data_IF_937610977075
#
_entry.id   IF_937610977075
#
_cell.length_a   1.000
_cell.length_b   1.000
_cell.length_c   1.000
_cell.angle_alpha   90.00
_cell.angle_beta   90.00
_cell.angle_gamma   90.00
#
_symmetry.space_group_name_H-M   'P 1'
#
loop_
_entity.id
_entity.type
_entity.pdbx_description
1 polymer ?
#
# COMPACT_ATOMS: atom_id res chain seq x y z
N UNK A 1 30.43 28.77 -2.20
CA UNK A 1 29.19 28.11 -1.42
C UNK A 1 29.41 27.11 -0.94
N UNK A 2 28.61 26.36 0.35
CA UNK A 2 29.01 25.51 0.56
C UNK A 2 28.86 23.91 0.10
N UNK A 3 29.39 22.86 0.39
CA UNK A 3 28.59 21.76 -0.47
C UNK A 3 27.16 21.17 0.50
N UNK A 4 26.76 20.35 0.52
CA UNK A 4 25.72 19.35 1.11
C UNK A 4 26.50 19.42 2.86
N UNK A 5 27.77 18.56 2.53
CA UNK A 5 28.48 18.12 3.81
C UNK A 5 28.61 19.15 4.96
N UNK A 6 29.40 20.46 4.36
CA UNK A 6 29.87 20.94 4.70
C UNK A 6 29.18 22.23 5.35
N UNK A 7 27.61 22.26 4.89
CA UNK A 7 26.26 23.00 5.09
C UNK A 7 25.95 21.75 6.62
N UNK A 8 25.70 21.04 6.31
CA UNK A 8 25.33 19.86 7.67
C UNK A 8 26.22 20.18 9.15
N UNK A 9 27.86 20.47 8.36
CA UNK A 9 28.51 20.63 9.75
C UNK A 9 28.43 21.92 10.43
N UNK A 10 28.41 22.86 9.38
CA UNK A 10 27.98 23.95 9.86
C UNK A 10 26.95 24.64 10.53
N UNK A 11 26.11 24.01 10.05
CA UNK A 11 24.68 23.63 11.14
C UNK A 11 25.12 23.17 12.62
N UNK A 12 25.28 21.92 12.56
CA UNK A 12 26.05 21.57 13.70
C UNK A 12 26.97 22.35 14.48
N UNK A 13 27.84 23.16 13.91
CA UNK A 13 28.89 23.60 14.82
C UNK A 13 28.40 24.96 14.81
N UNK A 14 27.19 25.79 14.60
CA UNK A 14 26.63 27.14 15.06
C UNK A 14 25.38 27.14 15.64
N UNK A 15 24.56 25.80 15.46
CA UNK A 15 23.65 26.31 15.99
C UNK A 15 23.24 26.06 17.55
N UNK A 16 23.74 26.00 18.27
CA UNK A 16 24.41 26.29 19.77
C UNK A 16 24.32 27.85 20.27
N UNK A 17 25.02 29.16 19.12
CA UNK A 17 24.55 30.20 19.50
C UNK A 17 23.63 30.37 19.59
N UNK A 18 22.35 30.03 18.81
CA UNK A 18 20.93 30.39 19.12
C UNK A 18 19.95 29.61 19.65
N UNK A 19 20.88 28.53 20.76
CA UNK A 19 19.92 27.84 21.81
C UNK A 19 20.05 28.54 22.86
N UNK A 20 18.95 28.45 23.94
CA UNK A 20 19.10 28.72 25.27
C UNK A 20 19.88 28.49 26.32
N UNK A 21 20.29 29.03 26.93
CA UNK A 21 22.02 28.80 28.19
C UNK A 21 21.71 27.44 28.69
N UNK A 22 20.48 27.20 28.93
CA UNK A 22 20.50 25.76 29.18
C UNK A 22 20.75 24.50 28.91
N UNK A 23 21.06 24.86 27.21
CA UNK A 23 21.57 23.89 25.71
C UNK A 23 23.16 24.07 25.79
N UNK A 24 23.72 25.13 26.67
CA UNK A 24 24.86 25.19 26.27
C UNK A 24 26.17 24.21 26.17
N UNK A 25 25.66 22.85 27.18
CA UNK A 25 26.37 21.40 26.98
C UNK A 25 26.43 20.59 26.81
N UNK A 26 24.96 20.55 25.30
CA UNK A 26 24.38 19.89 24.91
C UNK A 26 24.97 19.07 24.04
N UNK A 27 25.52 17.75 23.63
CA UNK A 27 26.39 17.46 22.69
C UNK A 27 25.74 17.01 21.29
N UNK A 28 25.92 18.38 20.86
CA UNK A 28 24.76 18.52 19.39
C UNK A 28 26.13 17.46 18.42
N UNK A 29 24.84 16.35 17.73
CA UNK A 29 25.52 15.47 16.86
C UNK A 29 24.37 15.29 15.18
N UNK A 30 25.12 14.94 14.35
CA UNK A 30 24.96 14.68 13.36
C UNK A 30 24.21 13.37 13.11
N UNK A 31 23.08 12.87 12.88
CA UNK A 31 22.70 11.48 12.29
C UNK A 31 21.82 11.54 11.06
N UNK A 32 22.73 10.12 10.29
CA UNK A 32 21.58 9.73 9.16
C UNK A 32 20.49 8.98 9.56
N UNK A 33 19.35 9.07 9.06
CA UNK A 33 17.90 8.19 9.59
C UNK A 33 17.33 7.79 8.27
N UNK A 34 17.26 6.77 7.80
CA UNK A 34 16.73 5.94 6.87
C UNK A 34 15.44 5.89 7.07
N UNK A 35 14.43 6.82 6.02
CA UNK A 35 13.04 7.16 6.04
C UNK A 35 12.31 5.40 5.12
N UNK A 36 11.48 5.59 5.08
CA UNK A 36 10.85 4.81 3.86
C UNK A 36 11.05 5.36 2.81
N UNK A 37 10.89 4.52 1.78
CA UNK A 37 11.09 4.08 0.36
C UNK A 37 12.71 4.87 0.00
N UNK A 38 13.42 4.41 1.02
CA UNK A 38 14.84 4.15 1.13
C UNK A 38 15.65 5.92 1.20
N UNK A 39 14.96 6.51 1.62
CA UNK A 39 14.94 8.05 1.78
C UNK A 39 16.19 8.25 2.64
N UNK A 40 16.84 8.82 2.29
CA UNK A 40 17.89 8.97 4.06
C UNK A 40 17.93 10.58 4.08
N UNK A 41 17.46 10.78 5.00
CA UNK A 41 18.31 12.08 5.76
C UNK A 41 19.01 12.36 6.69
N UNK A 42 19.95 13.64 6.80
CA UNK A 42 20.75 13.79 7.83
C UNK A 42 19.35 14.90 8.68
N UNK A 43 19.13 14.70 10.01
CA UNK A 43 19.32 15.24 11.35
C UNK A 43 20.58 15.69 11.89
N UNK A 44 19.96 17.07 12.53
CA UNK A 44 20.84 17.85 13.67
C UNK A 44 19.91 17.13 14.51
N UNK A 45 20.88 16.60 15.90
CA UNK A 45 20.48 16.17 17.29
C UNK A 45 20.92 16.47 18.27
N UNK A 46 20.01 17.21 19.24
CA UNK A 46 20.35 18.23 20.19
C UNK A 46 20.00 17.64 21.48
N UNK A 47 20.31 16.72 22.53
CA UNK A 47 20.16 16.24 23.06
C UNK A 47 19.47 17.04 24.72
N UNK A 48 18.26 16.68 25.03
CA UNK A 48 18.54 17.82 26.60
C UNK A 48 19.20 16.44 28.08
N UNK A 49 19.21 16.84 28.33
CA UNK A 49 20.07 16.88 30.15
C UNK A 49 18.83 15.99 30.48
N UNK A 50 17.60 16.23 30.64
CA UNK A 50 16.45 15.93 31.82
C UNK A 50 15.53 15.17 30.71
N UNK A 51 15.34 14.95 29.32
CA UNK A 51 14.41 14.36 28.23
C UNK A 51 15.23 12.83 27.77
N UNK A 52 14.30 11.96 27.77
CA UNK A 52 14.36 10.87 27.24
C UNK A 52 14.28 10.71 26.03
N UNK A 53 13.80 12.22 25.44
CA UNK A 53 13.24 12.42 23.63
C UNK A 53 13.34 13.35 23.61
N UNK A 54 14.37 13.13 22.12
CA UNK A 54 15.14 14.32 21.41
C UNK A 54 14.78 14.33 20.10
N UNK A 55 14.04 15.77 19.96
CA UNK A 55 13.79 15.89 18.45
C UNK A 55 14.75 15.86 17.34
N UNK A 56 14.60 14.83 16.49
CA UNK A 56 15.33 14.92 14.89
C UNK A 56 15.16 16.62 13.72
N UNK A 57 15.96 16.97 13.50
CA UNK A 57 15.54 18.26 12.52
C UNK A 57 16.74 17.89 11.36
N UNK A 58 15.72 17.85 10.41
CA UNK A 58 16.20 17.12 9.01
C UNK A 58 16.83 18.29 8.39
N UNK A 59 18.37 18.37 7.99
CA UNK A 59 18.61 19.40 7.76
C UNK A 59 18.46 19.91 6.13
N UNK A 60 17.77 18.74 5.23
CA UNK A 60 17.84 18.47 4.02
C UNK A 60 17.10 20.30 3.03
N UNK A 61 15.88 20.02 3.93
CA UNK A 61 15.36 21.47 3.32
C UNK A 61 15.70 22.51 3.53
N UNK A 62 16.70 23.39 4.75
CA UNK A 62 17.56 24.44 4.25
C UNK A 62 18.22 23.83 4.03
N UNK A 63 18.95 23.13 3.41
CA UNK A 63 19.91 23.05 2.64
C UNK A 63 19.73 23.19 1.11
N UNK A 64 18.13 22.95 0.82
CA UNK A 64 18.02 23.36 0.27
C UNK A 64 17.39 25.03 -0.36
N UNK A 65 16.94 25.85 1.18
CA UNK A 65 16.86 27.28 1.28
C UNK A 65 18.12 27.76 0.90
N UNK A 66 19.25 27.47 1.67
CA UNK A 66 20.55 27.70 0.91
C UNK A 66 20.94 27.84 -0.04
N UNK A 67 20.91 27.01 -1.02
CA UNK A 67 20.79 26.90 -2.38
C UNK A 67 20.15 27.52 -3.00
N UNK A 68 19.11 27.91 -2.64
CA UNK A 68 18.11 28.77 -3.35
C UNK A 68 18.27 30.57 -2.49
N UNK A 69 19.73 30.77 -2.01
CA UNK A 69 20.16 32.03 -1.50
C UNK A 69 20.11 32.57 0.06
N UNK A 70 19.00 31.65 0.68
CA UNK A 70 19.39 32.12 2.06
C UNK A 70 20.46 31.81 2.52
N UNK A 71 20.45 33.23 3.53
CA UNK A 71 21.67 33.56 4.40
C UNK A 71 21.75 32.53 5.55
N UNK A 72 23.25 31.28 5.49
CA UNK A 72 23.76 30.32 6.33
C UNK A 72 23.40 30.24 7.74
N UNK A 73 24.00 31.89 8.64
CA UNK A 73 23.16 31.81 9.77
C UNK A 73 22.11 31.88 10.19
N UNK A 74 21.35 32.66 8.89
CA UNK A 74 19.89 32.49 8.98
C UNK A 74 18.87 31.34 9.19
N UNK A 75 19.81 29.82 8.31
CA UNK A 75 19.18 28.72 8.17
C UNK A 75 19.56 28.12 9.37
N UNK A 76 20.73 28.36 10.10
CA UNK A 76 20.72 27.62 11.43
C UNK A 76 19.76 28.46 12.72
N UNK A 77 19.47 29.87 12.48
CA UNK A 77 18.07 30.33 13.45
C UNK A 77 17.32 29.11 13.30
N UNK A 78 16.68 29.10 11.84
CA UNK A 78 15.33 28.46 11.48
C UNK A 78 15.45 27.01 12.20
N UNK A 79 16.75 26.56 12.01
CA UNK A 79 16.97 25.05 12.67
C UNK A 79 16.57 24.95 14.66
N UNK A 80 17.30 26.36 14.69
CA UNK A 80 17.23 26.44 16.03
C UNK A 80 15.85 26.87 16.66
N UNK A 81 15.10 27.50 15.94
CA UNK A 81 13.74 28.03 16.52
C UNK A 81 12.86 26.67 16.27
N UNK A 82 13.12 25.70 15.06
CA UNK A 82 12.00 24.87 14.76
C UNK A 82 12.48 23.57 15.57
N UNK A 83 13.81 23.98 16.57
CA UNK A 83 13.93 22.30 17.26
C UNK A 83 12.98 22.97 18.77
N UNK A 84 13.24 24.17 19.19
CA UNK A 84 12.81 24.88 19.99
C UNK A 84 11.75 24.83 20.17
N UNK A 85 10.48 24.83 18.79
CA UNK A 85 9.52 24.75 18.96
C UNK A 85 9.12 23.20 19.29
N UNK A 86 9.87 22.33 18.65
CA UNK A 86 9.81 21.14 18.83
C UNK A 86 10.07 20.17 20.55
N UNK A 87 10.24 21.04 20.99
CA UNK A 87 10.82 20.63 22.47
C UNK A 87 9.54 21.73 23.34
N UNK A 88 9.00 22.54 22.77
CA UNK A 88 8.44 23.36 23.76
C UNK A 88 7.16 22.95 23.20
N UNK A 89 6.60 22.25 22.32
CA UNK A 89 5.08 21.27 21.81
C UNK A 89 5.22 20.61 23.08
N UNK A 90 3.88 21.10 24.03
CA UNK A 90 2.64 20.11 25.00
C UNK A 90 2.59 19.24 24.69
N UNK A 91 3.55 18.08 23.64
CA UNK A 91 3.37 16.87 23.44
C UNK A 91 4.74 16.41 24.61
N UNK A 92 3.97 15.95 25.89
CA UNK A 92 4.14 15.32 26.94
C UNK A 92 3.66 13.75 26.64
N UNK A 93 4.65 13.49 25.65
CA UNK A 93 4.77 12.44 25.37
C UNK A 93 5.05 10.90 26.73
N UNK A 94 4.16 10.34 27.22
CA UNK A 94 3.93 9.61 28.27
C UNK A 94 4.90 8.47 27.83
N UNK A 95 6.10 8.68 27.70
CA UNK A 95 6.88 7.38 27.55
C UNK A 95 6.29 5.71 28.09
N UNK A 96 6.01 6.22 29.62
CA UNK A 96 6.02 5.03 30.97
C UNK A 96 4.41 4.45 30.13
N UNK A 97 3.59 5.34 29.92
CA UNK A 97 2.14 5.09 29.19
C UNK A 97 2.52 4.15 27.88
N UNK A 98 3.39 4.21 26.74
CA UNK A 98 3.46 3.75 25.70
C UNK A 98 4.03 1.86 25.84
N UNK A 99 4.70 2.29 27.32
CA UNK A 99 5.21 0.69 27.81
C UNK A 99 3.73 -0.37 28.12
N UNK A 100 2.91 0.38 28.02
CA UNK A 100 1.49 -0.64 28.70
C UNK A 100 0.36 -0.66 27.55
N UNK A 101 1.00 -1.40 26.87
CA UNK A 101 -0.33 -1.98 25.67
C UNK A 101 -1.53 -1.48 25.67
N UNK A 102 -2.01 -1.75 26.91
CA UNK A 102 -3.36 -1.39 27.15
C UNK A 102 -3.70 0.66 27.02
N UNK A 103 -2.50 0.68 26.76
CA UNK A 103 -3.16 2.21 26.77
C UNK A 103 -3.10 2.96 25.42
N UNK A 104 -2.42 2.18 24.37
CA UNK A 104 -1.84 1.91 22.67
C UNK A 104 -2.66 1.54 22.49
N UNK A 105 -3.20 0.68 22.79
CA UNK A 105 -4.04 -0.69 21.46
C UNK A 105 -5.56 0.59 21.03
N UNK A 106 -5.99 1.16 21.39
CA UNK A 106 -6.76 2.56 20.82
C UNK A 106 -6.36 3.31 20.03
N UNK A 107 -5.17 3.41 20.12
CA UNK A 107 -4.36 4.69 19.53
C UNK A 107 -3.81 4.19 18.27
N UNK A 108 -3.60 2.46 17.97
CA UNK A 108 -3.25 1.87 17.08
C UNK A 108 -3.87 2.01 15.84
N UNK A 109 -3.11 2.13 14.80
CA UNK A 109 -3.13 2.52 13.11
C UNK A 109 -2.05 1.68 12.01
N UNK A 110 -3.16 1.02 11.57
CA UNK A 110 -2.24 0.50 10.35
C UNK A 110 -2.39 1.28 9.51
N UNK A 111 -1.22 1.19 8.81
CA UNK A 111 -0.51 2.02 7.81
C UNK A 111 0.14 0.48 6.21
N UNK A 112 0.29 1.33 5.66
CA UNK A 112 0.85 0.18 4.38
C UNK A 112 2.23 0.74 3.62
N UNK A 113 2.64 0.15 2.43
CA UNK A 113 4.22 0.58 2.12
C UNK A 113 4.17 -0.71 1.11
N UNK A 114 5.18 -0.31 -0.36
CA UNK A 114 5.56 -1.70 -0.93
C UNK A 114 7.02 -2.39 -0.08
N UNK A 115 6.76 -3.38 0.27
CA UNK A 115 7.95 -3.97 0.81
C UNK A 115 9.51 -4.46 0.45
N UNK A 116 9.62 -4.31 -1.04
CA UNK A 116 10.21 -4.32 -1.50
C UNK A 116 11.40 -2.90 -1.78
N UNK A 117 10.63 -1.80 -2.26
CA UNK A 117 10.97 -0.89 -1.65
C UNK A 117 11.48 -0.16 -0.52
N UNK A 118 10.92 -1.02 0.67
CA UNK A 118 11.22 -0.70 2.13
C UNK A 118 12.19 -1.47 3.24
N UNK A 119 13.11 -2.53 2.19
CA UNK A 119 13.25 -3.80 2.55
C UNK A 119 14.05 -3.52 4.22
N UNK A 120 14.77 -2.46 3.70
CA UNK A 120 15.78 -2.13 5.20
C UNK A 120 15.03 -1.35 6.39
N UNK A 121 14.50 -0.72 6.00
CA UNK A 121 13.41 -0.02 7.17
C UNK A 121 12.26 -0.44 7.91
N UNK A 122 12.08 -1.69 7.21
CA UNK A 122 10.73 -2.41 7.92
C UNK A 122 11.90 -3.66 8.44
N UNK A 123 13.04 -4.13 8.62
CA UNK A 123 13.69 -4.95 9.42
C UNK A 123 13.69 -4.94 10.59
N UNK A 124 13.30 -3.86 11.93
CA UNK A 124 12.92 -3.58 12.81
C UNK A 124 11.66 -3.35 12.84
N UNK A 125 10.35 -3.23 12.11
CA UNK A 125 9.34 -2.98 12.18
C UNK A 125 8.45 -4.19 12.70
N UNK A 126 7.36 -4.33 12.58
CA UNK A 126 5.98 -5.16 13.44
C UNK A 126 5.37 -4.91 11.94
N UNK A 127 5.48 -6.64 11.11
CA UNK A 127 4.74 -6.11 10.00
C UNK A 127 3.75 -7.56 9.54
N UNK A 128 2.66 -7.35 9.18
CA UNK A 128 1.52 -8.49 8.35
C UNK A 128 1.97 -7.95 6.45
N UNK A 129 1.92 -9.56 6.05
CA UNK A 129 2.27 -9.39 5.01
C UNK A 129 0.67 -9.11 3.86
N UNK A 130 0.31 -8.32 2.97
CA UNK A 130 -1.22 -8.28 2.57
C UNK A 130 -0.58 -8.85 0.70
N UNK A 131 -0.62 -9.81 0.39
CA UNK A 131 -0.05 -9.90 -1.41
C UNK A 131 1.17 -9.04 -1.57
N UNK A 132 1.22 -8.09 -2.06
CA UNK A 132 2.13 -7.14 -2.41
C UNK A 132 2.74 -6.16 -1.63
N UNK A 133 1.77 -5.71 -0.93
CA UNK A 133 1.84 -4.80 0.78
C UNK A 133 2.49 -5.51 1.54
N UNK A 134 3.10 -4.52 2.35
CA UNK A 134 3.32 -4.73 3.58
C UNK A 134 2.26 -4.14 4.60
N UNK A 135 2.10 -4.59 5.57
CA UNK A 135 1.13 -3.57 6.69
C UNK A 135 2.24 -3.44 8.14
N UNK A 136 2.33 -2.04 7.96
CA UNK A 136 3.09 -2.11 9.35
C UNK A 136 1.88 -1.11 10.21
N UNK A 137 2.38 -0.92 11.66
CA UNK A 137 1.50 -0.66 12.75
C UNK A 137 2.40 0.99 12.96
N UNK A 138 1.34 1.22 13.42
CA UNK A 138 2.00 3.33 14.59
C UNK A 138 0.99 3.33 15.40
N UNK A 139 1.70 4.08 16.76
CA UNK A 139 0.61 4.36 17.74
C UNK A 139 0.47 6.02 17.32
N UNK A 140 -0.26 6.74 17.38
CA UNK A 140 -0.98 7.80 17.15
C UNK A 140 -0.99 8.79 18.52
N UNK A 141 0.12 9.61 18.34
CA UNK A 141 0.47 10.27 19.90
C UNK A 141 -1.15 11.48 20.06
N UNK A 142 -0.64 12.54 18.94
CA UNK A 142 -1.69 13.69 18.89
C UNK A 142 -1.85 13.51 17.08
N UNK A 143 -2.66 14.35 16.81
CA UNK A 143 -3.31 14.80 15.79
C UNK A 143 -3.58 16.44 15.52
N UNK A 144 -2.73 17.08 14.81
CA UNK A 144 -3.43 18.64 14.86
C UNK A 144 -3.59 18.69 13.32
N UNK A 145 -3.67 20.45 12.96
CA UNK A 145 -3.85 20.63 11.79
C UNK A 145 -2.50 20.75 10.94
N UNK A 146 -1.53 20.55 11.66
CA UNK A 146 0.27 20.37 10.90
C UNK A 146 -0.12 18.74 10.19
N UNK A 147 -0.39 17.97 11.22
CA UNK A 147 -0.15 16.75 10.51
C UNK A 147 -0.61 15.48 11.87
N UNK A 148 -0.46 14.49 11.90
CA UNK A 148 -0.43 12.88 12.96
C UNK A 148 0.98 12.74 13.44
N UNK A 149 1.60 12.95 14.93
CA UNK A 149 2.66 12.57 15.00
C UNK A 149 2.26 11.42 15.76
N UNK A 150 2.98 10.32 15.17
CA UNK A 150 2.77 9.26 15.52
C UNK A 150 4.70 8.30 16.01
N UNK A 151 4.65 7.12 16.52
CA UNK A 151 5.63 6.66 16.52
C UNK A 151 5.19 4.60 15.96
N UNK A 152 6.50 4.67 15.32
CA UNK A 152 6.08 3.33 14.80
C UNK A 152 6.47 1.92 15.53
N UNK A 153 5.74 1.04 15.39
CA UNK A 153 5.90 0.13 16.23
C UNK A 153 6.56 -1.44 15.73
N UNK A 154 7.94 -1.51 16.97
CA UNK A 154 8.97 -2.22 16.37
C UNK A 154 8.69 -3.60 16.66
N UNK A 155 9.94 -4.40 16.59
CA UNK A 155 10.16 -5.86 17.27
C UNK A 155 10.21 -6.04 18.69
N UNK A 156 11.12 -4.57 19.09
CA UNK A 156 10.97 -4.57 20.62
C UNK A 156 9.97 -4.02 21.26
N UNK A 157 8.92 -3.26 20.60
CA UNK A 157 8.02 -2.98 21.58
C UNK A 157 6.64 -4.08 21.54
N UNK A 158 6.57 -4.86 20.54
CA UNK A 158 6.12 -6.32 20.58
C UNK A 158 6.39 -6.56 21.25
N UNK A 159 7.74 -7.08 21.88
CA UNK A 159 8.23 -7.99 22.86
C UNK A 159 8.32 -7.40 24.69
N UNK A 160 7.96 -6.12 24.59
CA UNK A 160 8.21 -5.20 25.92
C UNK A 160 6.70 -5.32 25.90
N UNK A 161 5.45 -5.04 25.34
CA UNK A 161 4.20 -5.35 25.49
C UNK A 161 3.52 -6.83 25.60
N UNK A 162 4.48 -7.97 25.00
CA UNK A 162 4.79 -9.27 25.73
C UNK A 162 3.23 -9.79 24.47
N UNK A 163 3.07 -9.05 23.34
CA UNK A 163 1.92 -10.10 22.50
C UNK A 163 2.70 -9.93 21.09
N UNK A 164 1.77 -10.74 20.13
CA UNK A 164 2.98 -11.13 18.82
C UNK A 164 1.96 -10.33 17.96
N UNK A 165 2.55 -10.29 16.80
CA UNK A 165 2.06 -10.15 15.26
C UNK A 165 0.45 -10.17 14.48
N UNK A 166 0.10 -11.13 15.24
CA UNK A 166 -1.44 -11.03 14.82
C UNK A 166 -2.34 -10.40 15.57
N UNK A 167 -1.96 -10.77 17.28
CA UNK A 167 -2.76 -9.93 18.19
C UNK A 167 -2.84 -8.10 17.87
N UNK A 168 -1.88 -7.31 17.10
CA UNK A 168 -1.01 -6.53 17.05
C UNK A 168 -2.22 -5.98 15.77
N UNK A 169 -2.05 -6.84 14.84
CA UNK A 169 -2.83 -6.74 13.56
C UNK A 169 -4.50 -6.06 13.81
N UNK A 170 -5.20 -7.34 14.68
CA UNK A 170 -6.52 -7.33 14.92
C UNK A 170 -6.64 -6.50 15.83
N UNK A 171 -5.80 -6.13 16.88
CA UNK A 171 -6.26 -4.57 17.47
C UNK A 171 -6.19 -3.64 16.72
N UNK A 172 -4.98 -2.99 15.75
CA UNK A 172 -4.67 -2.07 14.98
C UNK A 172 -5.86 -2.14 13.87
N UNK A 173 -6.40 -3.16 13.07
CA UNK A 173 -7.14 -3.24 12.19
C UNK A 173 -8.79 -2.65 13.34
N UNK A 174 -9.14 -2.82 14.21
CA UNK A 174 -10.30 -2.88 15.21
C UNK A 174 -10.35 -1.08 15.24
N UNK A 175 -9.08 -0.67 15.79
CA UNK A 175 -8.52 0.61 16.52
C UNK A 175 -9.15 1.35 14.86
N UNK A 176 -8.54 0.61 13.85
CA UNK A 176 -8.55 1.60 12.41
C UNK A 176 -10.15 1.96 11.25
N UNK A 177 -10.77 1.28 12.62
CA UNK A 177 -12.35 1.34 11.80
C UNK A 177 -12.96 2.28 12.04
N UNK A 178 -12.71 3.52 12.86
CA UNK A 178 -13.44 4.50 13.03
C UNK A 178 -12.83 5.66 12.32
N UNK A 179 -11.73 5.67 11.70
CA UNK A 179 -10.88 6.60 10.75
C UNK A 179 -11.86 7.26 9.62
N UNK A 180 -13.23 7.04 9.61
CA UNK A 180 -14.23 7.66 8.82
C UNK A 180 -13.90 7.50 7.25
N UNK A 181 -13.53 6.15 6.33
CA UNK A 181 -13.25 5.94 5.22
C UNK A 181 -14.52 6.51 4.25
N UNK A 182 -13.39 7.14 3.22
CA UNK A 182 -14.38 8.05 2.58
C UNK A 182 -13.94 7.61 0.92
N UNK A 183 -15.37 7.43 -0.04
CA UNK A 183 -14.94 7.04 -1.28
C UNK A 183 -15.69 8.39 -1.82
N UNK A 184 -14.75 9.13 -3.08
CA UNK A 184 -15.14 10.54 -3.75
C UNK A 184 -15.20 9.72 -5.07
N UNK A 185 -16.04 10.43 -6.00
CA UNK A 185 -15.68 11.19 -7.32
C UNK A 185 -14.91 11.91 -7.75
N UNK A 186 -13.38 11.50 -8.93
CA UNK A 186 -12.62 12.70 -8.78
C UNK A 186 -13.01 14.16 -9.27
N UNK A 187 -14.49 14.15 -9.84
CA UNK A 187 -15.11 15.40 -10.22
C UNK A 187 -15.49 15.75 -9.19
N UNK A 188 -16.39 15.32 -7.99
CA UNK A 188 -17.00 16.11 -6.97
C UNK A 188 -15.64 16.48 -5.88
N UNK A 189 -14.25 15.78 -6.08
CA UNK A 189 -13.07 16.43 -5.44
C UNK A 189 -12.33 17.44 -5.91
N UNK A 190 -12.72 17.54 -7.47
CA UNK A 190 -12.14 18.59 -8.33
C UNK A 190 -13.12 19.85 -8.17
N UNK A 191 -14.54 19.37 -8.07
CA UNK A 191 -15.37 20.89 -7.41
C UNK A 191 -15.30 21.22 -6.44
N UNK A 192 -15.27 20.30 -5.21
CA UNK A 192 -14.97 20.54 -3.82
C UNK A 192 -13.53 21.58 -3.56
N UNK A 193 -12.29 21.21 -4.47
CA UNK A 193 -11.30 22.15 -4.54
C UNK A 193 -11.33 23.58 -4.92
N UNK A 194 -12.46 23.81 -6.36
CA UNK A 194 -13.21 25.05 -6.53
C UNK A 194 -13.97 25.71 -6.31
N UNK A 195 -14.97 25.17 -5.61
CA UNK A 195 -16.19 25.78 -5.11
C UNK A 195 -16.06 25.58 -3.38
N UNK A 196 -15.30 24.97 -2.88
CA UNK A 196 -15.23 24.88 -1.44
C UNK A 196 -16.16 23.95 -0.86
N UNK A 197 -16.96 23.14 -1.58
CA UNK A 197 -18.25 22.66 -0.71
C UNK A 197 -17.67 20.75 -0.39
N UNK A 198 -17.88 20.45 0.74
CA UNK A 198 -17.26 18.82 1.27
C UNK A 198 -18.17 18.00 -0.03
N UNK A 199 -17.52 17.33 -0.53
CA UNK A 199 -17.86 16.29 -1.70
C UNK A 199 -18.45 14.98 -0.89
N UNK A 200 -19.53 14.57 -1.29
CA UNK A 200 -20.23 13.45 -1.59
C UNK A 200 -19.34 12.20 -0.88
N UNK A 201 -19.64 12.01 0.47
CA UNK A 201 -18.96 10.39 0.60
C UNK A 201 -19.81 9.27 -0.42
N UNK A 202 -19.37 8.47 -1.07
CA UNK A 202 -20.13 7.76 -1.77
C UNK A 202 -20.37 5.97 -1.45
N UNK A 203 -19.84 5.48 -0.33
CA UNK A 203 -19.61 4.66 0.40
C UNK A 203 -21.11 4.69 1.56
N UNK A 204 -21.80 5.74 1.83
CA UNK A 204 -22.49 6.21 2.97
C UNK A 204 -23.86 6.37 1.90
N UNK A 205 -23.88 6.83 0.49
CA UNK A 205 -24.53 7.64 -0.47
C UNK A 205 -25.37 6.72 -1.72
N UNK A 206 -26.44 7.42 -2.19
CA UNK A 206 -27.36 6.79 -2.39
C UNK A 206 -26.91 6.66 -4.31
N UNK A 207 -25.81 7.20 -4.94
CA UNK A 207 -25.55 7.57 -6.23
C UNK A 207 -24.77 6.68 -6.13
N UNK A 208 -24.74 5.74 -7.51
CA UNK A 208 -23.87 4.61 -8.10
C UNK A 208 -23.30 4.85 -9.39
N UNK A 209 -21.99 3.79 -8.87
CA UNK A 209 -21.03 4.12 -9.98
C UNK A 209 -21.17 4.23 -11.47
N UNK A 210 -22.35 3.77 -11.86
CA UNK A 210 -23.14 3.78 -13.57
C UNK A 210 -23.06 5.13 -13.78
N UNK A 211 -23.28 6.00 -12.77
CA UNK A 211 -23.73 7.51 -12.78
C UNK A 211 -22.92 8.48 -13.29
N UNK A 212 -21.57 8.03 -13.34
CA UNK A 212 -20.15 8.97 -13.53
C UNK A 212 -19.86 8.18 -14.97
N UNK A 213 -19.47 9.43 -16.07
CA UNK A 213 -19.11 9.58 -17.35
C UNK A 213 -17.58 8.85 -17.25
N UNK A 214 -16.95 9.51 -15.86
CA UNK A 214 -15.43 8.82 -16.29
C UNK A 214 -15.57 8.44 -14.48
N UNK A 215 -15.58 6.98 -14.60
CA UNK A 215 -15.96 6.49 -13.14
C UNK A 215 -14.15 6.27 -12.90
N UNK A 216 -13.65 7.16 -11.87
CA UNK A 216 -12.31 6.99 -11.36
C UNK A 216 -12.95 7.61 -9.68
N UNK A 217 -12.78 6.95 -9.24
CA UNK A 217 -12.72 7.21 -7.44
C UNK A 217 -11.40 7.52 -6.70
N UNK A 218 -11.66 7.96 -5.38
CA UNK A 218 -10.77 8.43 -4.72
C UNK A 218 -11.07 7.44 -3.19
N UNK A 219 -10.37 6.43 -2.71
CA UNK A 219 -10.59 5.81 -1.22
C UNK A 219 -9.53 7.00 -0.53
N UNK A 220 -10.22 7.27 0.70
CA UNK A 220 -9.48 8.53 1.32
C UNK A 220 -10.22 8.38 2.60
N UNK A 221 -9.73 9.09 3.78
CA UNK A 221 -10.75 9.51 5.09
C UNK A 221 -10.79 11.00 4.85
N UNK A 222 -11.70 11.63 6.26
CA UNK A 222 -11.68 13.08 6.26
C UNK A 222 -10.18 14.14 6.42
N UNK A 223 -9.40 13.50 7.11
CA UNK A 223 -8.21 13.93 6.80
C UNK A 223 -7.49 14.12 5.87
N UNK A 224 -7.46 13.55 4.83
CA UNK A 224 -6.80 12.75 3.87
C UNK A 224 -5.13 12.45 3.93
N UNK A 225 -5.43 12.01 5.05
CA UNK A 225 -3.94 11.86 5.65
C UNK A 225 -4.27 9.91 5.60
N UNK A 226 -2.72 9.48 5.34
CA UNK A 226 -2.22 7.94 5.80
C UNK A 226 -3.66 7.10 5.42
N UNK A 227 -4.31 7.42 4.49
CA UNK A 227 -5.70 6.40 4.44
C UNK A 227 -5.48 5.32 3.53
N UNK A 228 -4.59 4.98 2.85
CA UNK A 228 -4.30 4.27 1.74
C UNK A 228 -4.42 2.83 2.51
N UNK A 229 -4.06 2.73 3.63
CA UNK A 229 -3.97 0.86 4.58
C UNK A 229 -5.79 0.72 4.44
N UNK A 230 -6.84 1.96 4.31
CA UNK A 230 -8.16 1.66 4.45
C UNK A 230 -8.45 0.28 3.28
N UNK A 231 -7.80 0.49 2.18
CA UNK A 231 -7.95 -0.67 1.00
C UNK A 231 -7.72 -2.41 1.89
N UNK A 232 -6.82 -2.22 2.47
CA UNK A 232 -6.99 -3.66 3.67
C UNK A 232 -7.54 -4.05 4.18
N UNK A 233 -8.79 -3.21 4.88
CA UNK A 233 -10.14 -3.76 5.36
C UNK A 233 -11.14 -4.64 4.27
N UNK A 234 -11.26 -5.45 4.57
CA UNK A 234 -12.15 -6.85 3.62
C UNK A 234 -13.28 -5.96 3.75
N UNK A 235 -14.16 -5.40 4.57
CA UNK A 235 -15.72 -4.28 4.82
C UNK A 235 -15.39 -3.49 3.39
N UNK A 236 -14.79 -2.53 3.31
CA UNK A 236 -14.29 -1.38 3.16
C UNK A 236 -14.29 -2.11 1.75
N UNK A 237 -13.27 -2.80 1.31
CA UNK A 237 -13.38 -3.45 -0.11
C UNK A 237 -14.54 -4.41 -0.74
N UNK A 238 -15.45 -4.97 0.15
CA UNK A 238 -16.84 -5.37 -0.10
C UNK A 238 -17.85 -4.06 -0.48
N UNK A 239 -17.50 -2.67 0.26
CA UNK A 239 -18.59 -1.87 0.26
C UNK A 239 -18.31 -1.41 -1.33
N UNK A 240 -16.80 -1.21 -1.37
CA UNK A 240 -16.56 -0.92 -2.57
C UNK A 240 -17.01 -1.78 -4.04
N UNK A 241 -17.20 -3.11 -4.04
CA UNK A 241 -17.35 -3.67 -4.84
C UNK A 241 -18.91 -3.95 -4.94
N UNK A 242 -19.71 -3.72 -4.44
CA UNK A 242 -20.96 -3.16 -4.13
C UNK A 242 -21.54 -2.30 -4.87
N UNK A 243 -20.84 -1.08 -4.61
CA UNK A 243 -20.93 -0.18 -5.25
C UNK A 243 -21.13 0.21 -6.90
N UNK A 244 -19.28 -0.19 -7.04
CA UNK A 244 -18.99 -0.55 -8.29
C UNK A 244 -19.55 -1.97 -9.08
N UNK A 245 -20.68 -2.63 -8.71
CA UNK A 245 -21.42 -3.77 -9.27
C UNK A 245 -20.27 -4.58 -9.91
N UNK A 246 -19.10 -4.54 -9.25
CA UNK A 246 -18.31 -5.56 -9.73
C UNK A 246 -16.82 -5.13 -9.21
N UNK A 247 -15.84 -6.10 -10.18
CA UNK A 247 -14.89 -5.98 -9.82
C UNK A 247 -14.04 -4.68 -10.03
N UNK A 248 -12.76 -3.96 -9.84
CA UNK A 248 -12.12 -2.95 -9.77
C UNK A 248 -10.72 -2.70 -9.80
N UNK A 249 -9.88 -2.24 -10.36
CA UNK A 249 -8.36 -2.22 -10.00
C UNK A 249 -8.27 -1.39 -9.14
N UNK A 250 -6.85 -1.26 -8.16
CA UNK A 250 -6.60 -0.11 -6.99
C UNK A 250 -5.21 0.41 -7.80
N UNK A 251 -5.26 1.04 -7.81
CA UNK A 251 -4.05 2.08 -8.23
C UNK A 251 -3.56 2.98 -7.14
N UNK A 252 -2.21 2.37 -6.96
CA UNK A 252 -1.67 3.27 -5.13
C UNK A 252 -0.89 4.63 -5.64
N UNK A 253 -1.94 5.90 -5.26
CA UNK A 253 -1.88 7.02 -5.77
C UNK A 253 -0.48 7.61 -4.61
N UNK A 254 -0.79 7.39 -3.51
CA UNK A 254 0.13 7.85 -2.23
C UNK A 254 -0.32 6.68 -1.11
N UNK A 255 0.83 7.09 -0.17
CA UNK A 255 0.38 6.31 1.61
C UNK A 255 -1.01 6.97 1.76
N UNK A 256 -1.64 8.04 1.40
CA UNK A 256 -2.02 8.78 1.36
C UNK A 256 -4.00 8.65 1.00
N UNK A 257 -3.74 7.74 -0.05
CA UNK A 257 -5.07 7.17 -0.73
C UNK A 257 -4.69 6.59 -1.87
N UNK A 258 -6.03 5.74 -2.44
CA UNK A 258 -5.74 4.84 -3.21
C UNK A 258 -6.84 4.90 -4.27
N UNK A 259 -6.43 5.46 -5.91
CA UNK A 259 -7.57 5.62 -6.74
C UNK A 259 -8.19 4.40 -6.76
N UNK A 260 -9.41 4.37 -7.43
CA UNK A 260 -10.07 3.20 -7.80
C UNK A 260 -11.31 3.44 -9.23
N UNK A 261 -10.58 2.52 -9.93
CA UNK A 261 -11.03 1.75 -11.56
C UNK A 261 -12.03 0.60 -11.42
N UNK A 262 -13.31 0.88 -12.21
CA UNK A 262 -13.93 -0.18 -12.55
C UNK A 262 -13.40 -1.27 -13.53
N UNK A 263 -13.39 -2.51 -13.12
CA UNK A 263 -13.04 -3.40 -14.40
C UNK A 263 -14.19 -3.54 -15.38
N UNK A 264 -14.01 -2.95 -16.15
CA UNK A 264 -14.83 -2.59 -17.32
C UNK A 264 -14.56 -3.24 -18.89
N UNK A 265 -13.64 -3.42 -18.75
CA UNK A 265 -12.71 -4.57 -20.07
C UNK A 265 -11.72 -3.54 -20.96
N UNK A 266 -12.01 -1.95 -20.40
CA UNK A 266 -11.30 -1.53 -21.34
C UNK A 266 -9.75 -1.54 -20.84
N UNK A 267 -9.34 -1.51 -19.87
CA UNK A 267 -8.05 -0.97 -19.28
C UNK A 267 -7.09 -1.96 -19.59
N UNK A 268 -5.50 -1.64 -20.23
CA UNK A 268 -4.29 -2.81 -19.55
C UNK A 268 -3.94 -2.49 -18.85
N UNK A 269 -3.85 -3.49 -18.25
CA UNK A 269 -3.25 -3.55 -16.45
C UNK A 269 -1.65 -3.11 -16.93
N UNK A 270 -1.08 -3.15 -17.69
CA UNK A 270 0.85 -2.41 -18.18
C UNK A 270 0.74 -1.19 -18.20
N UNK A 271 -0.43 -1.10 -19.22
CA UNK A 271 -0.80 0.48 -19.11
C UNK A 271 -0.56 1.24 -17.89
N UNK A 272 -1.78 0.72 -17.19
CA UNK A 272 -1.85 1.29 -15.94
C UNK A 272 -0.55 1.07 -15.00
N UNK A 273 -0.04 -0.06 -15.23
CA UNK A 273 1.02 -0.07 -13.90
C UNK A 273 2.60 0.88 -14.34
N UNK A 274 2.44 1.31 -15.87
CA UNK A 274 3.42 2.34 -16.38
C UNK A 274 2.72 3.77 -15.93
N UNK A 275 1.62 3.96 -15.89
CA UNK A 275 1.09 5.26 -15.75
C UNK A 275 1.06 5.55 -14.23
N UNK A 276 0.93 4.36 -13.14
CA UNK A 276 1.12 4.89 -11.80
C UNK A 276 3.03 5.28 -11.50
N UNK A 277 3.48 4.65 -12.17
CA UNK A 277 5.13 3.93 -12.19
C UNK A 277 5.57 5.93 -12.28
N UNK A 278 5.14 6.06 -13.71
CA UNK A 278 5.42 7.49 -14.21
C UNK A 278 5.04 8.63 -13.05
N UNK A 279 3.36 8.37 -12.77
CA UNK A 279 3.22 9.55 -11.89
C UNK A 279 3.97 9.50 -10.33
N UNK A 280 4.29 8.53 -9.91
CA UNK A 280 5.18 8.42 -8.33
C UNK A 280 6.56 8.47 -8.68
N UNK A 281 7.08 9.00 -9.99
CA UNK A 281 8.37 8.92 -10.51
C UNK A 281 8.40 10.55 -10.58
N UNK A 282 7.29 11.41 -10.95
CA UNK A 282 7.65 13.04 -11.32
C UNK A 282 6.51 13.85 -10.54
N UNK A 283 5.63 13.40 -9.60
CA UNK A 283 4.46 13.95 -9.16
C UNK A 283 4.50 13.67 -7.40
N UNK A 284 4.92 12.61 -7.25
CA UNK A 284 4.82 12.36 -5.77
C UNK A 284 6.10 12.17 -5.15
N UNK A 285 5.87 12.92 -3.95
CA UNK A 285 7.32 12.89 -2.82
C UNK A 285 7.59 11.62 -2.26
N UNK A 286 9.13 11.20 -2.61
CA UNK A 286 9.61 9.92 -2.51
C UNK A 286 8.98 9.58 -1.08
N UNK A 287 8.67 9.88 0.05
CA UNK A 287 8.27 9.46 0.99
C UNK A 287 6.83 9.13 1.27
N UNK A 288 6.15 9.71 0.07
CA UNK A 288 4.45 9.22 -0.06
C UNK A 288 4.29 8.21 -1.15
N UNK A 289 5.36 8.32 -1.79
CA UNK A 289 5.14 6.94 -2.97
C UNK A 289 4.76 5.59 -1.85
N UNK A 290 3.99 5.18 -2.25
CA UNK A 290 2.79 3.62 -1.40
C UNK A 290 3.51 2.76 -2.75
N UNK A 291 2.93 2.27 -3.82
CA UNK A 291 3.78 1.24 -4.60
C UNK A 291 3.84 1.82 -6.33
N UNK A 292 4.40 0.98 -7.11
CA UNK A 292 4.02 1.12 -8.45
C UNK A 292 3.14 0.02 -9.05
N UNK A 293 2.77 -0.98 -8.22
CA UNK A 293 2.32 -2.42 -8.71
C UNK A 293 0.71 -1.90 -8.31
N UNK A 294 -0.01 -1.89 -9.36
CA UNK A 294 -1.79 -2.04 -9.67
C UNK A 294 -2.19 -3.28 -8.90
N UNK A 295 -3.18 -3.27 -7.87
CA UNK A 295 -4.10 -4.71 -7.61
C UNK A 295 -5.03 -4.47 -7.96
N UNK A 296 -5.73 -5.66 -8.46
CA UNK A 296 -6.85 -6.19 -8.79
C UNK A 296 -7.77 -6.68 -7.18
N UNK A 297 -8.71 -6.48 -7.23
CA UNK A 297 -10.11 -6.64 -6.46
C UNK A 297 -11.40 -7.21 -6.89
N UNK A 298 -11.24 -8.91 -6.90
CA UNK A 298 -12.87 -9.40 -7.27
C UNK A 298 -13.94 -9.23 -5.68
N UNK A 299 -15.08 -7.64 -6.79
CA UNK A 299 -15.82 -7.36 -6.17
C UNK A 299 -17.01 -8.48 -5.12
N UNK A 300 -17.01 -9.53 -5.74
CA UNK A 300 -18.32 -10.25 -5.04
C UNK A 300 -17.21 -10.47 -3.92
N UNK A 301 -15.97 -11.19 -3.43
CA UNK A 301 -15.23 -11.98 -2.68
C UNK A 301 -14.51 -10.96 -2.02
N UNK A 302 -13.84 -10.26 -2.16
CA UNK A 302 -12.88 -8.88 -1.76
C UNK A 302 -11.91 -9.58 -1.60
N UNK A 303 -11.67 -10.29 -2.44
CA UNK A 303 -10.10 -11.03 -2.86
C UNK A 303 -9.25 -10.20 -3.36
N UNK A 304 -8.34 -9.62 -2.79
CA UNK A 304 -7.16 -8.73 -3.73
C UNK A 304 -5.90 -9.12 -4.25
N UNK A 305 -5.21 -8.63 -5.26
CA UNK A 305 -4.57 -9.70 -5.60
C UNK A 305 -3.56 -8.28 -6.48
N UNK A 306 -1.69 -8.76 -7.05
CA UNK A 306 -1.28 -8.46 -8.37
C UNK A 306 -2.02 -8.49 -9.79
N UNK A 307 -2.64 -7.00 -10.24
CA UNK A 307 -3.02 -7.52 -11.41
C UNK A 307 -2.13 -7.90 -11.96
N UNK A 308 -1.34 -7.72 -12.32
CA UNK A 308 -0.33 -8.06 -13.76
C UNK A 308 0.34 -9.54 -13.44
N UNK A 309 0.52 -10.04 -11.64
CA UNK A 309 0.33 -11.43 -12.19
C UNK A 309 -1.09 -12.43 -12.31
N UNK A 310 -1.99 -11.91 -12.02
CA UNK A 310 -3.62 -12.06 -12.02
C UNK A 310 -3.47 -12.49 -13.79
N UNK A 311 -3.36 -11.25 -14.23
CA UNK A 311 -3.80 -11.51 -16.18
C UNK A 311 -2.31 -12.42 -16.72
N UNK A 312 -1.06 -12.49 -16.24
CA UNK A 312 -0.34 -13.19 -16.96
C UNK A 312 -0.57 -14.95 -16.00
N UNK A 313 -1.09 -15.24 -15.11
CA UNK A 313 -2.27 -16.36 -14.85
C UNK A 313 -3.04 -16.77 -15.34
N UNK A 314 -4.19 -15.70 -16.13
CA UNK A 314 -5.06 -16.17 -17.31
C UNK A 314 -4.68 -16.53 -18.62
N UNK A 315 -3.91 -15.89 -18.81
CA UNK A 315 -3.41 -16.14 -20.02
C UNK A 315 -2.69 -17.58 -20.35
N UNK A 316 -1.57 -17.71 -19.21
CA UNK A 316 -1.16 -18.94 -19.09
C UNK A 316 -2.18 -20.09 -18.90
N UNK A 317 -3.52 -19.85 -18.16
CA UNK A 317 -4.63 -20.57 -18.26
C UNK A 317 -4.94 -21.10 -19.74
N UNK A 318 -5.48 -19.60 -20.26
CA UNK A 318 -5.81 -20.24 -21.64
C UNK A 318 -5.05 -20.18 -22.71
N UNK A 319 -3.71 -20.10 -22.87
CA UNK A 319 -2.88 -21.63 -23.38
C UNK A 319 -2.96 -22.67 -23.41
N UNK A 320 -2.95 -23.04 -22.15
CA UNK A 320 -3.19 -24.45 -21.80
C UNK A 320 -4.10 -25.12 -22.33
N UNK A 321 -5.29 -24.25 -22.00
CA UNK A 321 -6.55 -24.70 -22.54
C UNK A 321 -6.15 -24.76 -24.25
N UNK A 322 -6.11 -24.28 -24.98
CA UNK A 322 -5.99 -23.95 -25.94
C UNK A 322 -5.31 -25.16 -26.73
N UNK A 323 -4.39 -25.78 -25.71
CA UNK A 323 -2.87 -26.64 -25.98
C UNK A 323 -3.52 -28.25 -26.00
N UNK A 324 -4.99 -28.16 -24.94
CA UNK A 324 -5.43 -29.20 -25.08
C UNK A 324 -6.10 -30.22 -26.10
N UNK A 325 -5.67 -31.03 -26.77
CA UNK A 325 -6.48 -31.72 -28.29
C UNK A 325 -7.56 -31.42 -27.61
N UNK A 326 -8.88 -31.16 -28.72
CA UNK A 326 -9.83 -31.71 -28.44
C UNK A 326 -10.27 -33.09 -28.65
N UNK A 327 -10.62 -33.76 -27.70
CA UNK A 327 -11.13 -34.66 -27.34
C UNK A 327 -11.92 -35.24 -28.34
N UNK A 328 -11.55 -36.09 -29.24
CA UNK A 328 -12.49 -36.52 -30.05
C UNK A 328 -13.89 -37.19 -29.16
N UNK A 329 -14.18 -36.69 -28.24
CA UNK A 329 -15.40 -37.47 -27.55
C UNK A 329 -16.67 -37.16 -28.22
N UNK A 330 -16.89 -36.57 -28.83
CA UNK A 330 -18.21 -36.21 -29.81
C UNK A 330 -18.48 -37.53 -30.58
N UNK A 331 -19.82 -37.85 -30.85
CA UNK A 331 -20.20 -38.95 -31.25
C UNK A 331 -19.34 -39.14 -33.30
N UNK A 332 -19.16 -37.72 -33.84
CA UNK A 332 -18.13 -37.70 -34.33
C UNK A 332 -16.75 -38.63 -34.40
N UNK A 333 -16.50 -38.59 -33.12
CA UNK A 333 -15.16 -39.70 -32.97
C UNK A 333 -15.26 -40.79 -32.51
N UNK A 334 -16.36 -41.16 -32.00
CA UNK A 334 -17.15 -42.61 -32.14
C UNK A 334 -17.54 -42.93 -33.34
N UNK A 335 -17.99 -42.58 -34.71
CA UNK A 335 -18.08 -43.09 -35.68
C UNK A 335 -17.30 -43.17 -36.62
N UNK A 336 -15.93 -42.40 -36.94
CA UNK A 336 -14.89 -42.69 -37.12
C UNK A 336 -14.12 -43.78 -36.74
N UNK A 337 -14.31 -44.06 -35.46
CA UNK A 337 -13.16 -45.61 -34.72
C UNK A 337 -13.66 -46.55 -35.27
N UNK A 338 -15.31 -47.19 -35.07
CA UNK A 338 -16.06 -47.96 -35.59
C UNK A 338 -16.27 -47.95 -37.01
N UNK A 339 -15.71 -46.81 -38.17
CA UNK A 339 -15.61 -47.28 -39.18
C UNK A 339 -13.82 -47.74 -39.51
N UNK A 340 -12.93 -47.51 -38.39
CA UNK A 340 -11.50 -47.94 -38.94
C UNK A 340 -11.78 -49.36 -37.87
N UNK A 341 -12.53 -50.13 -37.28
CA UNK A 341 -12.55 -51.22 -36.71
C UNK A 341 -12.85 -52.12 -38.05
N UNK A 342 -14.66 -51.77 -38.72
CA UNK A 342 -14.80 -52.79 -39.67
C UNK A 342 -14.46 -52.53 -40.57
N UNK A 343 -13.50 -51.84 -40.84
CA UNK A 343 -12.38 -51.53 -42.10
C UNK A 343 -11.38 -52.85 -41.58
N UNK A 344 -10.54 -52.83 -40.22
CA UNK A 344 -9.80 -53.67 -39.78
C UNK A 344 -10.53 -55.38 -39.83
N UNK A 345 -11.70 -55.51 -39.82
CA UNK A 345 -12.70 -57.15 -39.53
C UNK A 345 -12.62 -57.44 -41.12
N UNK A 346 -12.38 -56.44 -42.20
CA UNK A 346 -13.05 -57.41 -43.31
C UNK A 346 -11.63 -58.24 -43.66
N UNK A 347 -10.86 -58.57 -43.24
CA UNK A 347 -8.91 -58.87 -43.67
C UNK A 347 -9.29 -60.42 -42.92
N UNK A 348 -10.55 -61.62 -42.90
CA UNK A 348 -10.07 -62.83 -42.64
C UNK A 348 -11.17 -63.40 -43.08
N UNK A 349 -10.83 -64.20 -44.19
CA UNK A 349 -11.83 -65.44 -44.24
C UNK A 349 -12.69 -65.61 -45.21
N UNK A 350 -12.13 -66.11 -46.73
CA UNK A 350 -12.55 -67.08 -47.80
C UNK A 350 -13.49 -68.19 -47.27
N UNK A 351 -14.46 -68.37 -47.68
CA UNK A 351 -14.81 -70.09 -47.63
C UNK A 351 -14.33 -71.17 -47.81
N UNK A 352 -14.18 -72.22 -46.94
CA UNK A 352 -14.06 -73.32 -47.45
C UNK A 352 -15.36 -74.11 -47.37
N UNK A 353 -16.46 -74.66 -48.02
CA UNK A 353 -17.32 -75.67 -47.95
C UNK A 353 -16.95 -77.16 -47.29
N UNK A 354 -17.33 -77.96 -46.96
CA UNK A 354 -18.31 -79.11 -46.98
C UNK A 354 -19.24 -79.74 -46.26
N UNK A 355 -20.64 -80.09 -47.13
CA UNK A 355 -21.25 -81.34 -46.31
C UNK A 355 -21.76 -81.41 -45.25
N UNK A 356 -23.25 -81.59 -45.28
CA UNK A 356 -24.02 -82.64 -44.20
C UNK A 356 -23.13 -83.27 -42.89
N UNK A 357 -24.72 -82.92 -42.29
CA UNK A 357 -25.54 -83.95 -42.12
C UNK A 357 -27.01 -83.18 -40.96
N UNK A 358 -27.91 -83.90 -41.30
CA UNK A 358 -29.23 -83.91 -40.58
C UNK A 358 -28.76 -84.16 -39.32
N UNK A 359 -30.20 -83.93 -38.30
CA UNK A 359 -30.79 -83.92 -37.39
C UNK A 359 -31.69 -82.80 -36.67
N UNK A 360 -32.74 -83.75 -36.33
CA UNK A 360 -34.09 -82.71 -35.28
C UNK A 360 -33.79 -82.67 -33.81
N UNK A 361 -34.66 -82.37 -33.23
CA UNK A 361 -35.08 -82.55 -32.01
C UNK A 361 -34.29 -82.46 -30.85
N UNK A 362 -35.06 -81.87 -29.60
CA UNK A 362 -36.13 -81.03 -29.54
C UNK A 362 -36.12 -79.55 -28.67
#
# INVERSE_FOLDING_TARGET
MMNRKDFFEYVKDNVKDYLPEKYADANIHLQEVVKKNGLTLTAVVIPAKDSNITPNVYLDSFYQEYRNGKNPDACVGDVADLWIEQMDTDLNVDVNGMMDYGNVKDKLQIRMCDPDKNKEWLEDKAVTMHGDFAAYYTVNLSENKDGIASVSVTKALLEAWKIDVQTLHQDAMASDKNRGPALYSMNDLMESSIMGEKPQNLLNGDRRAEEFFMPMFCLTNETKMNAASLILHEDIRKQIGEFMKGDFYILPSSIHETLLLPDNGDFDVKALNAMVKEVNATEVALEDILSDKVQFCDGRTAVMENAEKREARLEKEKAAAAEKPAEKTGLHGKLEKAKEEMKAGDVLGKPQGKTRDTAMVM
#
